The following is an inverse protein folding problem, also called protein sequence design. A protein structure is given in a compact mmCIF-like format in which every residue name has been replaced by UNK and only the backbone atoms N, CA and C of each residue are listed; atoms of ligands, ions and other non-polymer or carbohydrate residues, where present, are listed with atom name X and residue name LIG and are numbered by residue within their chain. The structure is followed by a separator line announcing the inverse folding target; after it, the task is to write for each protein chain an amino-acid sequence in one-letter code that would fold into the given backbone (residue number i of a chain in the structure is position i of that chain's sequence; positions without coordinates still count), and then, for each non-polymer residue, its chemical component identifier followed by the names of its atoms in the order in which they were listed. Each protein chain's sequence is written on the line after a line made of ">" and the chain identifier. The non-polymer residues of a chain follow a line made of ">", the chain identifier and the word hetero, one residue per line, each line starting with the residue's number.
data_IF_351846172524
#
_entry.id   IF_351846172524
#
_cell.length_a   1.000
_cell.length_b   1.000
_cell.length_c   1.000
_cell.angle_alpha   90.00
_cell.angle_beta   90.00
_cell.angle_gamma   90.00
#
_symmetry.space_group_name_H-M   'P 1'
#
loop_
_entity.id
_entity.type
_entity.pdbx_description
1 polymer ?
#
# COMPACT_ATOMS: atom_id res chain seq x y z
N UNK A 1 -20.21 -41.50 -48.29
CA UNK A 1 -19.98 -40.12 -48.20
C UNK A 1 -21.05 -39.79 -48.53
N UNK A 2 -22.20 -38.86 -47.72
CA UNK A 2 -23.15 -38.01 -47.81
C UNK A 2 -23.12 -37.25 -46.32
N UNK A 3 -23.16 -35.76 -46.78
CA UNK A 3 -22.89 -34.57 -45.42
C UNK A 3 -24.14 -34.53 -45.29
N UNK A 4 -24.62 -34.94 -44.22
CA UNK A 4 -25.54 -34.11 -43.34
C UNK A 4 -25.41 -32.71 -43.09
N UNK A 5 -26.49 -31.97 -43.72
CA UNK A 5 -26.21 -30.27 -43.45
C UNK A 5 -26.72 -30.24 -42.48
N UNK A 6 -25.75 -29.55 -41.16
CA UNK A 6 -26.44 -29.22 -40.19
C UNK A 6 -26.47 -27.61 -40.20
N UNK A 7 -28.46 -27.87 -39.84
CA UNK A 7 -29.32 -26.48 -39.74
C UNK A 7 -28.28 -25.84 -38.74
N UNK A 8 -28.10 -24.60 -39.09
CA UNK A 8 -27.51 -23.29 -38.09
C UNK A 8 -29.01 -23.25 -37.11
N UNK A 9 -29.26 -22.62 -35.97
CA UNK A 9 -30.12 -22.23 -35.39
C UNK A 9 -30.38 -20.42 -35.68
N UNK A 10 -31.13 -20.21 -36.14
CA UNK A 10 -31.83 -18.85 -36.35
C UNK A 10 -31.75 -17.89 -34.86
N UNK A 11 -30.87 -16.56 -34.87
CA UNK A 11 -30.82 -15.80 -33.56
C UNK A 11 -32.18 -15.94 -33.21
N UNK A 12 -32.70 -16.13 -32.38
CA UNK A 12 -34.02 -16.11 -31.28
C UNK A 12 -34.36 -14.91 -31.34
N UNK A 13 -35.66 -14.01 -31.75
CA UNK A 13 -36.11 -12.83 -32.15
C UNK A 13 -36.55 -12.46 -30.73
N UNK A 14 -35.60 -11.07 -30.06
CA UNK A 14 -36.43 -10.35 -29.10
C UNK A 14 -37.51 -10.62 -28.53
N UNK A 15 -37.67 -11.41 -27.49
CA UNK A 15 -38.59 -11.44 -26.63
C UNK A 15 -39.14 -10.22 -26.74
N UNK A 16 -40.33 -9.31 -26.87
CA UNK A 16 -40.87 -8.21 -26.87
C UNK A 16 -41.26 -7.82 -25.29
N UNK A 17 -40.08 -7.82 -24.64
CA UNK A 17 -40.33 -6.89 -23.13
C UNK A 17 -41.32 -5.93 -22.93
N UNK A 18 -42.58 -6.67 -22.51
CA UNK A 18 -44.06 -6.43 -22.24
C UNK A 18 -43.72 -4.91 -21.76
N UNK A 19 -44.82 -4.07 -22.84
CA UNK A 19 -44.41 -2.55 -22.31
C UNK A 19 -45.01 -2.25 -20.96
N UNK A 20 -45.73 -3.03 -20.06
CA UNK A 20 -45.91 -3.15 -18.68
C UNK A 20 -44.33 -3.55 -18.24
N UNK A 21 -43.21 -4.27 -18.54
CA UNK A 21 -42.38 -4.46 -17.59
C UNK A 21 -41.32 -3.33 -17.79
N UNK A 22 -41.48 -2.28 -19.16
CA UNK A 22 -40.70 -1.60 -19.72
C UNK A 22 -41.23 -0.10 -18.66
N UNK A 23 -42.52 0.13 -18.45
CA UNK A 23 -42.91 0.98 -17.76
C UNK A 23 -42.45 0.81 -16.18
N UNK A 24 -42.59 -0.21 -15.65
CA UNK A 24 -42.12 -0.16 -14.42
C UNK A 24 -40.45 -0.06 -13.80
N UNK A 25 -39.59 -0.57 -14.96
CA UNK A 25 -38.24 -0.44 -14.70
C UNK A 25 -38.06 1.15 -14.86
N UNK A 26 -38.82 1.95 -16.18
CA UNK A 26 -38.85 3.69 -16.02
C UNK A 26 -38.98 4.04 -14.64
N UNK A 27 -40.11 3.48 -13.67
CA UNK A 27 -40.04 3.85 -12.86
C UNK A 27 -39.59 3.66 -11.47
N UNK A 28 -38.71 2.63 -11.62
CA UNK A 28 -37.92 2.01 -10.64
C UNK A 28 -36.51 3.51 -11.19
N UNK A 29 -36.16 3.34 -11.97
CA UNK A 29 -34.95 4.51 -12.41
C UNK A 29 -35.38 5.65 -12.22
N UNK A 30 -36.65 6.20 -11.92
CA UNK A 30 -36.84 8.07 -12.25
C UNK A 30 -36.92 8.10 -10.88
N UNK A 31 -37.68 6.73 -9.37
CA UNK A 31 -37.47 6.48 -7.92
C UNK A 31 -36.20 6.43 -7.83
N UNK A 32 -35.04 5.96 -8.40
CA UNK A 32 -34.00 5.69 -7.68
C UNK A 32 -33.23 7.28 -8.26
N UNK A 33 -33.55 7.90 -9.12
CA UNK A 33 -32.97 8.78 -9.34
C UNK A 33 -33.38 10.04 -8.76
N UNK A 34 -34.89 10.23 -8.13
CA UNK A 34 -35.34 10.92 -7.19
C UNK A 34 -34.70 10.66 -6.03
N UNK A 35 -34.49 9.05 -5.37
CA UNK A 35 -33.63 9.00 -4.23
C UNK A 35 -32.39 10.01 -4.39
N UNK A 36 -31.82 9.49 -5.49
CA UNK A 36 -30.07 10.36 -5.36
C UNK A 36 -30.24 11.66 -4.95
N UNK A 37 -30.75 12.11 -5.68
CA UNK A 37 -31.37 13.69 -6.04
C UNK A 37 -31.67 14.03 -4.31
N UNK A 38 -32.51 13.18 -3.74
CA UNK A 38 -32.79 13.75 -2.37
C UNK A 38 -31.68 13.32 -1.98
N UNK A 39 -30.67 12.41 -1.56
CA UNK A 39 -29.72 11.78 -1.16
C UNK A 39 -28.20 13.04 -1.69
N UNK A 40 -28.11 13.91 -2.71
CA UNK A 40 -27.42 14.67 -3.07
C UNK A 40 -28.25 16.40 -2.47
N UNK A 41 -29.20 16.77 -2.53
CA UNK A 41 -29.30 17.53 -1.49
C UNK A 41 -29.99 17.73 -0.45
N UNK A 42 -30.12 16.54 0.31
CA UNK A 42 -30.00 16.32 1.75
C UNK A 42 -28.56 15.92 2.24
N UNK A 43 -27.61 15.98 1.72
CA UNK A 43 -26.46 15.47 2.36
C UNK A 43 -25.92 16.98 2.60
N UNK A 44 -26.10 17.87 2.74
CA UNK A 44 -26.15 19.52 3.28
C UNK A 44 -27.04 19.63 4.21
N UNK A 45 -27.19 18.91 5.46
CA UNK A 45 -27.50 19.67 6.59
C UNK A 45 -26.57 21.64 6.55
N UNK A 46 -27.12 22.49 6.35
CA UNK A 46 -26.84 23.84 6.56
C UNK A 46 -27.02 23.68 8.19
N UNK A 47 -26.60 22.87 8.86
CA UNK A 47 -25.91 23.54 10.44
C UNK A 47 -25.75 25.09 10.21
N UNK A 48 -26.97 25.61 10.59
CA UNK A 48 -26.74 27.16 10.74
C UNK A 48 -25.91 27.64 12.34
N UNK A 49 -24.78 26.82 12.56
CA UNK A 49 -23.70 27.23 13.18
C UNK A 49 -22.72 28.23 12.10
N UNK A 50 -22.95 29.68 12.46
CA UNK A 50 -21.78 30.49 12.47
C UNK A 50 -20.84 29.86 13.20
N UNK A 51 -20.32 28.64 12.83
CA UNK A 51 -18.77 29.05 13.12
C UNK A 51 -18.02 30.09 12.81
N UNK A 52 -17.95 31.15 13.50
CA UNK A 52 -17.27 32.41 13.07
C UNK A 52 -15.44 31.80 12.37
N UNK A 53 -15.53 31.71 11.26
CA UNK A 53 -14.46 31.08 10.00
C UNK A 53 -13.50 32.10 10.64
N UNK A 54 -12.75 31.69 11.67
CA UNK A 54 -11.30 33.14 11.84
C UNK A 54 -10.31 32.53 10.86
N UNK A 55 -10.62 34.02 10.10
CA UNK A 55 -10.03 34.36 8.97
C UNK A 55 -8.24 33.79 9.06
N UNK A 56 -7.85 32.09 8.79
CA UNK A 56 -6.92 32.21 9.38
C UNK A 56 -5.81 32.81 8.77
N UNK A 57 -5.21 33.87 8.81
CA UNK A 57 -4.32 34.51 8.21
C UNK A 57 -2.86 33.96 8.39
N UNK A 58 -2.53 33.18 7.07
CA UNK A 58 -2.07 32.57 6.41
C UNK A 58 -0.51 33.62 5.85
N UNK A 59 0.68 33.17 6.59
CA UNK A 59 1.76 34.19 6.35
C UNK A 59 2.45 33.31 4.93
N UNK A 60 3.31 33.76 3.98
CA UNK A 60 3.67 33.64 2.41
C UNK A 60 5.11 32.40 3.30
N UNK A 61 5.79 32.78 4.29
CA UNK A 61 6.72 31.43 4.11
C UNK A 61 5.73 30.39 5.17
N UNK A 62 4.61 30.24 5.90
CA UNK A 62 4.19 28.87 6.28
C UNK A 62 3.27 28.69 5.08
N UNK A 63 2.72 29.07 4.01
CA UNK A 63 1.79 28.60 3.05
C UNK A 63 3.15 27.79 2.31
N UNK A 64 4.37 27.96 2.18
CA UNK A 64 5.71 27.66 0.97
C UNK A 64 6.47 26.53 1.88
N UNK A 65 6.16 26.38 3.15
CA UNK A 65 6.80 25.15 4.07
C UNK A 65 5.98 24.06 4.50
N UNK A 66 4.30 24.67 3.74
CA UNK A 66 3.48 23.55 3.86
C UNK A 66 3.30 23.18 3.02
N UNK A 67 3.13 23.42 1.74
CA UNK A 67 3.11 23.29 0.74
C UNK A 67 4.43 22.50 0.35
N UNK A 68 5.77 22.75 0.38
CA UNK A 68 6.78 22.08 0.85
C UNK A 68 7.01 20.35 1.77
N UNK A 69 6.26 20.52 2.82
CA UNK A 69 5.74 19.35 3.65
C UNK A 69 4.82 18.50 2.94
N UNK A 70 3.84 18.74 2.08
CA UNK A 70 2.91 18.21 1.46
C UNK A 70 3.55 17.48 0.22
N UNK A 71 4.67 17.72 -0.69
CA UNK A 71 4.99 17.60 -1.72
C UNK A 71 6.56 16.74 -0.96
N UNK A 72 6.54 16.82 0.25
CA UNK A 72 8.07 15.60 0.98
C UNK A 72 6.99 14.67 1.23
N UNK A 73 5.96 14.73 1.31
CA UNK A 73 5.03 13.44 1.91
C UNK A 73 4.95 12.40 0.42
N UNK A 74 4.98 12.78 -0.56
CA UNK A 74 5.21 12.34 -1.76
C UNK A 74 6.65 11.89 -2.44
N UNK A 75 7.44 12.28 -1.99
CA UNK A 75 8.85 12.15 -2.09
C UNK A 75 9.49 13.13 -2.88
N UNK A 76 8.61 13.57 -3.02
CA UNK A 76 9.43 14.83 -4.15
C UNK A 76 10.63 15.73 -3.50
N UNK A 77 11.92 15.50 -3.91
CA UNK A 77 13.05 16.42 -3.38
C UNK A 77 12.68 17.42 -3.80
N UNK A 78 13.81 18.90 -2.88
CA UNK A 78 13.81 19.70 -2.92
C UNK A 78 14.84 20.25 -4.16
N UNK A 79 15.36 19.36 -4.73
CA UNK A 79 16.31 19.34 -6.22
C UNK A 79 15.42 19.62 -7.54
N UNK A 80 14.07 19.04 -7.34
CA UNK A 80 13.25 18.83 -8.31
C UNK A 80 11.88 20.02 -8.20
N UNK A 81 12.37 20.98 -7.48
CA UNK A 81 11.41 21.94 -7.30
C UNK A 81 11.79 23.31 -7.63
N UNK A 82 11.64 23.83 -8.87
CA UNK A 82 12.39 25.07 -9.67
C UNK A 82 11.35 26.57 -9.07
N UNK A 83 11.57 27.74 -8.39
CA UNK A 83 11.61 29.03 -8.38
C UNK A 83 11.45 29.26 -10.29
N UNK A 84 9.94 30.09 -10.38
CA UNK A 84 9.81 30.18 -11.59
C UNK A 84 9.05 31.29 -11.47
N UNK A 85 9.15 32.59 -10.25
CA UNK A 85 8.69 33.75 -10.09
C UNK A 85 8.51 34.62 -11.54
N UNK A 86 9.94 34.41 -12.03
CA UNK A 86 10.70 35.66 -12.44
C UNK A 86 10.04 35.32 -14.01
N UNK A 87 9.83 34.16 -14.39
CA UNK A 87 8.92 33.73 -16.18
C UNK A 87 7.20 34.56 -15.59
N UNK A 88 6.65 33.64 -14.50
CA UNK A 88 5.50 34.51 -14.48
C UNK A 88 5.51 35.90 -15.13
N UNK A 89 6.02 36.60 -14.63
CA UNK A 89 5.58 38.40 -14.49
C UNK A 89 5.63 38.46 -16.16
N UNK A 90 6.21 37.61 -17.09
CA UNK A 90 5.92 37.76 -18.74
C UNK A 90 4.34 37.49 -19.25
N UNK A 91 3.74 36.60 -18.03
CA UNK A 91 2.47 36.33 -18.46
C UNK A 91 0.83 37.02 -18.02
N UNK A 92 1.84 38.06 -17.70
CA UNK A 92 1.17 39.51 -17.18
C UNK A 92 0.08 38.77 -15.76
N UNK A 93 0.89 38.03 -15.01
CA UNK A 93 0.76 38.04 -13.31
C UNK A 93 1.27 39.05 -12.71
N UNK A 94 0.70 39.70 -11.42
CA UNK A 94 1.39 41.33 -11.09
C UNK A 94 2.20 40.54 -9.88
N UNK A 95 3.82 40.29 -10.22
CA UNK A 95 4.56 39.88 -9.43
C UNK A 95 4.49 40.13 -8.25
N UNK A 96 4.23 41.20 -7.61
CA UNK A 96 4.39 42.13 -6.28
C UNK A 96 3.42 40.95 -5.71
N UNK A 97 2.46 40.82 -5.93
CA UNK A 97 1.47 40.14 -5.19
C UNK A 97 1.27 38.66 -4.69
N UNK A 98 2.19 37.78 -5.73
CA UNK A 98 2.90 36.22 -5.84
C UNK A 98 3.51 36.06 -4.89
N UNK A 99 2.89 34.89 -3.74
CA UNK A 99 3.85 34.78 -2.92
C UNK A 99 4.80 33.56 -3.33
N UNK A 100 4.31 32.76 -4.27
CA UNK A 100 5.23 31.73 -5.10
C UNK A 100 4.92 31.34 -6.29
N UNK A 101 5.63 30.87 -6.93
CA UNK A 101 5.58 30.25 -8.39
C UNK A 101 6.42 29.08 -8.49
N UNK A 102 6.01 28.33 -8.61
CA UNK A 102 6.82 26.79 -8.96
C UNK A 102 6.73 26.07 -9.70
N UNK A 103 7.43 25.61 -10.35
CA UNK A 103 7.66 24.33 -11.27
C UNK A 103 8.40 23.38 -10.79
N UNK A 104 7.69 21.75 -10.80
CA UNK A 104 7.36 20.90 -9.58
C UNK A 104 7.45 19.61 -10.94
N UNK A 105 8.87 18.87 -10.76
CA UNK A 105 9.05 17.81 -11.26
C UNK A 105 8.59 16.32 -10.93
N UNK A 106 7.48 15.84 -11.16
CA UNK A 106 7.18 14.65 -11.10
C UNK A 106 7.90 13.48 -11.83
N UNK A 107 7.57 12.14 -11.21
CA UNK A 107 8.57 11.25 -11.30
C UNK A 107 7.62 10.55 -12.35
N UNK A 108 7.24 9.66 -13.11
CA UNK A 108 6.67 8.81 -13.95
C UNK A 108 5.45 8.15 -12.99
N UNK A 109 6.07 7.49 -11.89
CA UNK A 109 5.48 6.72 -10.95
C UNK A 109 4.27 7.00 -10.06
N UNK A 110 4.47 8.23 -9.85
CA UNK A 110 3.15 9.34 -9.45
C UNK A 110 2.09 9.89 -10.49
N UNK A 111 1.18 9.54 -9.38
CA UNK A 111 0.25 10.45 -10.03
C UNK A 111 0.00 11.82 -9.74
N UNK A 112 -0.28 12.63 -10.41
CA UNK A 112 -0.41 13.91 -9.82
C UNK A 112 -1.84 14.70 -9.02
N UNK A 113 -2.58 13.42 -9.07
CA UNK A 113 -4.30 14.01 -8.50
C UNK A 113 -4.15 13.49 -7.33
N UNK A 114 -3.56 12.33 -6.98
CA UNK A 114 -3.55 12.63 -5.46
C UNK A 114 -2.70 13.81 -4.65
N UNK A 115 -1.59 14.31 -5.20
CA UNK A 115 -1.03 15.48 -4.97
C UNK A 115 -2.04 16.88 -5.19
N UNK A 116 -2.66 17.06 -5.94
CA UNK A 116 -3.42 18.04 -6.11
C UNK A 116 -4.75 17.57 -5.25
N UNK A 117 -5.03 16.28 -4.82
CA UNK A 117 -5.81 16.51 -3.82
C UNK A 117 -5.88 17.15 -2.75
N UNK A 118 -4.47 16.80 -2.29
CA UNK A 118 -3.50 17.25 -1.07
C UNK A 118 -3.68 18.48 -0.74
N UNK A 119 -3.13 19.70 -2.03
CA UNK A 119 -3.29 20.17 -1.75
C UNK A 119 -3.97 21.21 -2.17
N UNK A 120 -5.25 20.71 -2.81
CA UNK A 120 -6.09 21.50 -3.05
C UNK A 120 -7.45 21.67 -1.37
N UNK A 121 -7.25 20.69 -0.85
CA UNK A 121 -7.97 20.26 0.75
C UNK A 121 -7.18 21.30 1.57
N UNK A 122 -5.88 21.34 1.50
CA UNK A 122 -5.21 22.55 2.30
C UNK A 122 -5.16 23.83 2.01
N UNK A 123 -5.72 24.03 0.44
CA UNK A 123 -5.91 25.46 0.22
C UNK A 123 -7.34 26.08 0.52
N UNK A 124 -8.09 24.57 0.21
CA UNK A 124 -9.82 25.05 1.16
C UNK A 124 -9.67 25.04 2.82
N UNK A 125 -8.85 24.82 3.35
CA UNK A 125 -8.86 24.99 4.82
C UNK A 125 -8.62 25.97 5.11
N UNK A 126 -7.98 27.22 4.50
CA UNK A 126 -7.46 28.65 4.44
C UNK A 126 -8.13 29.61 3.40
N UNK A 127 -10.03 29.16 3.02
CA UNK A 127 -10.81 30.06 1.93
C UNK A 127 -10.04 30.48 0.93
N UNK A 128 -8.84 29.79 0.56
CA UNK A 128 -8.44 30.44 -1.22
C UNK A 128 -8.97 29.70 -2.17
N UNK A 129 -9.10 29.80 -3.23
CA UNK A 129 -9.61 29.29 -4.57
C UNK A 129 -8.51 28.87 -5.37
N UNK A 130 -8.84 27.58 -5.80
CA UNK A 130 -7.56 27.13 -6.67
C UNK A 130 -8.30 27.04 -8.16
N UNK A 131 -7.98 27.14 -9.09
CA UNK A 131 -8.12 26.96 -10.83
C UNK A 131 -6.92 25.87 -11.07
N UNK A 132 -7.08 24.38 -11.38
CA UNK A 132 -6.73 23.44 -11.99
C UNK A 132 -6.88 23.32 -13.36
N UNK A 133 -5.83 23.40 -14.21
CA UNK A 133 -5.97 22.65 -15.49
C UNK A 133 -4.53 21.47 -16.19
N UNK A 134 -5.29 20.69 -16.83
CA UNK A 134 -4.60 19.60 -17.03
C UNK A 134 -4.46 19.63 -18.93
N UNK A 135 -3.04 19.53 -19.05
CA UNK A 135 -2.68 19.58 -20.79
C UNK A 135 -3.00 18.33 -21.14
N UNK A 136 -4.02 17.95 -21.85
CA UNK A 136 -4.66 16.43 -22.28
C UNK A 136 -3.23 15.89 -23.11
N UNK A 137 -2.23 16.52 -23.54
CA UNK A 137 -0.80 15.85 -24.53
C UNK A 137 0.01 15.40 -23.55
N UNK A 138 0.07 15.96 -22.68
CA UNK A 138 1.36 15.45 -21.31
C UNK A 138 1.40 15.57 -20.02
N UNK A 139 -0.24 15.34 -19.67
CA UNK A 139 -1.08 15.13 -18.48
C UNK A 139 -0.08 16.36 -17.36
N UNK A 140 0.41 16.95 -17.74
CA UNK A 140 1.38 18.12 -16.96
C UNK A 140 -0.03 19.06 -16.55
N UNK A 141 -0.30 19.66 -15.37
CA UNK A 141 -0.97 20.12 -14.06
C UNK A 141 -0.35 21.52 -14.11
N UNK A 142 -1.24 22.85 -14.19
CA UNK A 142 -1.07 24.10 -13.62
C UNK A 142 -2.12 24.69 -12.30
N UNK A 143 -1.77 24.82 -11.61
CA UNK A 143 -2.26 25.02 -10.22
C UNK A 143 -2.45 26.48 -10.13
N UNK A 144 -3.59 26.91 -10.43
CA UNK A 144 -3.14 28.99 -10.01
C UNK A 144 -4.57 29.15 -8.51
N UNK A 145 -3.63 29.39 -7.41
CA UNK A 145 -4.32 29.84 -6.52
C UNK A 145 -4.49 31.38 -6.10
N UNK A 146 -6.27 31.69 -5.98
CA UNK A 146 -5.98 32.80 -5.61
C UNK A 146 -6.71 33.05 -4.32
N UNK A 147 -6.56 34.59 -3.91
CA UNK A 147 -7.56 35.27 -2.68
C UNK A 147 -9.13 35.02 -2.88
N UNK A 148 -9.87 34.49 -2.04
CA UNK A 148 -11.33 34.54 -2.26
C UNK A 148 -11.88 36.61 -2.27
N UNK A 149 -11.29 37.39 -2.90
CA UNK A 149 -11.66 38.60 -3.19
C UNK A 149 -12.17 38.79 -4.82
N UNK A 150 -12.61 39.99 -4.73
CA UNK A 150 -13.32 40.03 -5.54
C UNK A 150 -12.76 40.30 -6.80
N UNK A 151 -11.02 40.73 -6.90
CA UNK A 151 -10.47 40.44 -8.09
C UNK A 151 -9.72 39.00 -8.34
N UNK A 152 -9.93 38.42 -7.24
CA UNK A 152 -9.79 36.94 -7.23
C UNK A 152 -7.80 37.18 -7.40
N UNK A 153 -7.25 37.97 -6.67
CA UNK A 153 -6.04 37.95 -7.00
C UNK A 153 -5.08 36.68 -7.01
N UNK A 154 -4.35 36.79 -8.14
CA UNK A 154 -3.57 34.94 -7.90
C UNK A 154 -2.25 35.26 -6.84
N UNK A 155 -1.94 34.07 -6.19
CA UNK A 155 -1.06 34.58 -4.97
C UNK A 155 -0.12 33.32 -5.36
N UNK A 156 -0.66 32.34 -5.95
CA UNK A 156 0.26 31.08 -6.29
C UNK A 156 0.48 30.49 -7.50
N UNK A 157 1.34 30.30 -8.17
CA UNK A 157 0.72 29.54 -9.61
C UNK A 157 2.58 27.73 -9.15
N UNK A 158 1.37 26.87 -9.44
CA UNK A 158 2.60 25.21 -9.21
C UNK A 158 1.73 24.44 -10.78
N UNK A 159 3.13 24.64 -11.11
CA UNK A 159 3.32 23.92 -12.02
C UNK A 159 4.19 21.85 -11.87
N UNK A 160 2.97 21.49 -12.22
CA UNK A 160 3.46 19.97 -11.98
C UNK A 160 3.60 19.76 -13.22
N UNK A 161 5.19 18.97 -13.45
CA UNK A 161 5.26 18.52 -14.99
C UNK A 161 6.11 17.27 -14.96
N UNK A 162 5.18 16.18 -15.38
CA UNK A 162 6.47 14.85 -15.80
C UNK A 162 7.47 14.65 -16.12
N UNK A 163 8.38 13.93 -15.84
CA UNK A 163 9.74 13.73 -15.86
C UNK A 163 9.72 12.49 -15.83
N UNK A 164 10.00 11.67 -17.22
CA UNK A 164 10.09 10.23 -17.08
C UNK A 164 11.29 9.70 -16.73
N UNK A 165 12.28 10.61 -16.34
CA UNK A 165 14.05 10.40 -16.10
C UNK A 165 14.03 10.60 -14.61
N UNK A 166 13.00 10.71 -13.81
CA UNK A 166 13.00 10.93 -12.73
C UNK A 166 12.23 9.47 -11.73
N UNK A 167 12.82 8.78 -10.62
CA UNK A 167 12.54 7.80 -9.85
C UNK A 167 12.97 7.75 -8.63
N UNK A 168 11.99 7.83 -7.99
CA UNK A 168 11.96 8.23 -6.52
C UNK A 168 12.87 6.36 -6.23
N UNK A 169 14.06 6.78 -5.52
CA UNK A 169 14.59 5.82 -4.95
C UNK A 169 13.93 5.41 -3.92
N UNK A 170 13.33 4.21 -3.00
CA UNK A 170 12.69 3.83 -2.29
C UNK A 170 13.04 2.26 -1.62
N UNK A 171 13.00 1.58 -1.23
CA UNK A 171 13.33 0.33 -0.45
C UNK A 171 12.18 -0.45 -0.40
N UNK A 172 12.04 -1.45 -1.46
CA UNK A 172 11.06 -2.99 -0.88
C UNK A 172 10.74 -2.90 0.43
N UNK A 173 9.62 -2.88 1.08
CA UNK A 173 9.24 -3.35 2.28
C UNK A 173 8.55 -4.62 2.52
N UNK A 174 8.65 -5.67 3.37
CA UNK A 174 7.82 -6.63 3.62
C UNK A 174 7.53 -6.65 4.98
N UNK A 175 6.46 -6.86 5.58
CA UNK A 175 6.10 -7.05 6.99
C UNK A 175 5.61 -8.21 6.82
N UNK A 176 6.01 -8.90 7.79
CA UNK A 176 5.36 -10.12 8.34
C UNK A 176 4.88 -10.13 9.88
N UNK A 177 3.09 -10.16 9.63
CA UNK A 177 2.65 -10.33 11.20
C UNK A 177 2.82 -11.52 11.59
N UNK A 178 3.00 -11.41 13.04
CA UNK A 178 3.57 -12.57 14.20
C UNK A 178 1.99 -12.52 14.89
N UNK A 179 2.08 -13.38 15.74
CA UNK A 179 1.18 -13.85 15.87
C UNK A 179 -0.60 -13.58 16.44
N UNK A 180 -1.37 -13.08 15.19
CA UNK A 180 -2.62 -13.24 15.00
C UNK A 180 -3.45 -14.03 15.53
N UNK A 181 -2.58 -15.49 16.53
CA UNK A 181 -3.63 -16.39 16.82
C UNK A 181 -3.86 -15.79 18.41
N UNK A 182 -3.23 -14.45 19.08
CA UNK A 182 -3.44 -13.71 20.31
C UNK A 182 -4.27 -12.50 19.96
N UNK A 183 -4.84 -12.60 19.15
CA UNK A 183 -6.11 -12.17 19.10
C UNK A 183 -7.55 -12.56 18.90
N UNK A 184 -8.47 -11.73 19.30
CA UNK A 184 -9.92 -12.39 18.85
C UNK A 184 -10.02 -12.91 17.34
N UNK A 185 -10.41 -13.76 17.29
CA UNK A 185 -10.85 -15.01 15.58
C UNK A 185 -11.61 -13.24 15.01
N UNK A 186 -12.45 -12.95 15.44
CA UNK A 186 -13.14 -11.86 14.23
C UNK A 186 -12.16 -10.57 14.01
N UNK A 187 -11.52 -10.26 15.25
CA UNK A 187 -10.35 -9.07 15.00
C UNK A 187 -9.23 -9.46 13.98
N UNK A 188 -9.11 -10.70 14.21
CA UNK A 188 -7.89 -11.55 13.16
C UNK A 188 -8.95 -11.32 11.85
N UNK A 189 -10.47 -11.80 11.52
CA UNK A 189 -10.42 -11.80 10.22
C UNK A 189 -10.66 -10.17 9.40
N UNK A 190 -11.06 -9.41 10.36
CA UNK A 190 -11.25 -7.81 10.11
C UNK A 190 -9.59 -7.84 9.36
N UNK A 191 -8.62 -7.83 10.02
CA UNK A 191 -7.55 -7.63 10.18
C UNK A 191 -6.87 -8.26 8.38
N UNK A 192 -7.16 -9.73 7.93
CA UNK A 192 -6.86 -9.79 7.23
C UNK A 192 -7.91 -9.36 5.41
N UNK A 193 -9.18 -9.53 5.99
CA UNK A 193 -10.10 -8.74 4.65
C UNK A 193 -9.13 -7.23 4.20
N UNK A 194 -8.10 -6.33 4.90
CA UNK A 194 -7.50 -5.44 4.40
C UNK A 194 -6.98 -5.48 3.34
N UNK A 195 -6.89 -4.68 2.42
CA UNK A 195 -5.80 -4.65 1.19
C UNK A 195 -4.45 -4.45 1.53
N UNK A 196 -4.11 -4.35 2.82
CA UNK A 196 -2.90 -4.08 2.66
C UNK A 196 -1.96 -5.54 2.52
N UNK A 197 -0.76 -5.19 1.98
CA UNK A 197 0.43 -6.14 1.86
C UNK A 197 1.11 -6.79 3.07
N UNK A 198 0.94 -7.32 3.93
CA UNK A 198 1.16 -8.04 4.33
C UNK A 198 1.32 -9.44 4.56
N UNK A 199 2.34 -10.20 4.60
CA UNK A 199 2.07 -11.59 5.24
C UNK A 199 2.19 -11.86 6.78
N UNK A 200 1.78 -13.05 6.81
CA UNK A 200 1.80 -13.86 8.00
C UNK A 200 2.55 -15.02 8.18
N UNK A 201 2.71 -15.13 9.91
CA UNK A 201 2.58 -16.71 10.02
C UNK A 201 1.83 -17.53 10.90
N UNK A 202 2.32 -18.72 10.40
CA UNK A 202 0.42 -19.72 10.44
C UNK A 202 1.05 -20.11 11.53
N UNK A 203 -0.06 -20.04 12.58
CA UNK A 203 -0.04 -20.80 13.54
C UNK A 203 -0.39 -22.70 13.31
N UNK A 204 1.12 -23.07 13.69
CA UNK A 204 0.76 -24.33 13.50
C UNK A 204 -0.47 -25.27 14.58
N UNK A 205 -0.17 -25.02 15.73
CA UNK A 205 -0.57 -25.77 16.69
C UNK A 205 -2.31 -26.36 16.61
N UNK A 206 -2.99 -27.44 16.76
CA UNK A 206 -4.27 -27.81 16.75
C UNK A 206 -5.06 -26.82 17.47
N UNK A 207 -4.66 -26.19 18.84
CA UNK A 207 -5.89 -25.46 19.11
C UNK A 207 -5.79 -24.14 18.68
N UNK A 208 -5.09 -23.76 17.15
CA UNK A 208 -5.44 -22.84 16.31
C UNK A 208 -5.72 -22.91 15.22
N UNK A 209 -6.53 -24.09 14.94
CA UNK A 209 -6.83 -24.55 13.89
C UNK A 209 -7.93 -23.56 13.09
N UNK A 210 -8.78 -22.47 13.65
CA UNK A 210 -9.61 -21.71 13.80
C UNK A 210 -8.81 -20.50 12.72
N UNK A 211 -8.18 -20.19 13.14
CA UNK A 211 -6.77 -19.03 12.85
C UNK A 211 -6.49 -19.81 11.41
N UNK A 212 -5.63 -20.94 11.46
CA UNK A 212 -5.89 -21.51 9.98
C UNK A 212 -6.42 -21.50 9.09
N UNK A 213 -7.32 -21.80 9.18
CA UNK A 213 -8.80 -21.62 8.22
C UNK A 213 -8.83 -20.72 8.03
N UNK A 214 -9.09 -19.38 8.53
CA UNK A 214 -9.27 -17.96 8.43
C UNK A 214 -8.36 -17.25 7.65
N UNK A 215 -6.98 -17.55 8.14
CA UNK A 215 -5.48 -17.05 7.31
C UNK A 215 -5.28 -17.94 5.61
N UNK A 216 -6.02 -19.10 5.73
CA UNK A 216 -5.92 -19.92 4.51
C UNK A 216 -7.04 -19.45 3.55
N UNK A 217 -8.55 -19.07 4.00
CA UNK A 217 -9.70 -18.80 3.27
C UNK A 217 -8.72 -17.12 2.80
N UNK A 218 -8.18 -16.51 3.98
CA UNK A 218 -8.13 -15.04 3.07
C UNK A 218 -7.56 -14.88 1.98
N UNK A 219 -6.74 -15.78 1.34
CA UNK A 219 -5.57 -15.55 0.66
C UNK A 219 -4.68 -14.46 0.64
N UNK A 220 -4.61 -14.10 2.00
CA UNK A 220 -2.94 -13.70 2.05
C UNK A 220 -1.88 -14.73 2.08
N UNK A 221 -0.69 -13.68 2.11
CA UNK A 221 0.58 -14.77 1.75
C UNK A 221 0.89 -15.03 3.22
N UNK A 222 1.25 -16.64 3.55
CA UNK A 222 1.81 -17.02 4.94
C UNK A 222 3.38 -17.73 4.53
N UNK A 223 4.11 -17.54 5.61
CA UNK A 223 4.81 -18.68 6.18
C UNK A 223 4.52 -19.62 6.99
N UNK A 224 5.67 -20.56 7.29
CA UNK A 224 5.54 -21.40 8.52
C UNK A 224 6.53 -21.13 9.08
N UNK A 225 7.26 -20.60 9.98
CA UNK A 225 7.92 -20.62 10.95
C UNK A 225 8.22 -22.00 12.13
N UNK A 226 9.04 -21.91 11.89
CA UNK A 226 9.42 -23.69 12.87
C UNK A 226 10.92 -23.77 13.20
N UNK A 227 10.87 -24.11 14.61
CA UNK A 227 12.29 -24.35 15.36
C UNK A 227 13.04 -25.50 15.68
N UNK A 228 14.21 -25.77 15.03
CA UNK A 228 15.25 -26.69 14.89
C UNK A 228 15.85 -26.86 16.62
N UNK A 229 16.09 -28.00 17.40
CA UNK A 229 16.43 -27.78 18.68
C UNK A 229 17.11 -29.12 18.76
N UNK A 230 17.35 -29.31 19.89
CA UNK A 230 17.89 -30.64 20.73
C UNK A 230 16.68 -31.14 21.57
N UNK A 231 17.48 -32.20 22.64
CA UNK A 231 16.48 -33.05 23.43
C UNK A 231 16.14 -32.18 25.01
N UNK A 232 16.75 -31.08 24.96
CA UNK A 232 16.67 -29.76 25.99
C UNK A 232 15.26 -28.85 25.35
N UNK A 233 15.59 -28.65 24.38
CA UNK A 233 14.72 -27.49 23.21
C UNK A 233 13.08 -28.46 23.37
N UNK A 234 12.53 -28.84 24.50
CA UNK A 234 10.80 -28.61 24.52
C UNK A 234 10.03 -28.47 23.67
N UNK A 235 10.74 -27.31 23.24
CA UNK A 235 9.30 -26.56 22.20
C UNK A 235 9.95 -25.97 20.65
N UNK A 236 11.00 -27.49 20.78
CA UNK A 236 11.37 -27.17 19.62
C UNK A 236 10.69 -27.98 17.85
N UNK A 237 10.53 -27.80 17.15
CA UNK A 237 9.44 -28.75 16.08
C UNK A 237 9.78 -29.60 14.95
N UNK A 238 11.18 -29.73 15.60
CA UNK A 238 12.23 -30.39 14.51
C UNK A 238 13.58 -30.53 15.76
N UNK A 239 13.75 -32.09 16.24
CA UNK A 239 15.05 -32.11 17.19
C UNK A 239 15.87 -33.18 16.49
N UNK A 240 17.17 -33.02 17.06
CA UNK A 240 18.13 -33.83 16.27
C UNK A 240 18.32 -34.95 17.19
N UNK A 241 17.16 -35.34 18.42
CA UNK A 241 17.02 -36.18 19.26
C UNK A 241 16.10 -37.28 18.38
N UNK A 242 15.44 -36.91 17.57
CA UNK A 242 14.26 -37.74 16.96
C UNK A 242 14.64 -38.39 15.79
N UNK A 243 13.95 -39.69 16.18
CA UNK A 243 14.53 -40.83 14.99
C UNK A 243 13.84 -40.34 13.24
N UNK A 244 15.33 -40.97 12.88
CA UNK A 244 14.92 -40.45 11.20
C UNK A 244 13.39 -40.16 10.39
N UNK A 245 12.77 -41.31 10.27
CA UNK A 245 11.65 -41.35 10.04
C UNK A 245 10.66 -40.79 10.70
N UNK A 246 10.75 -39.53 11.92
CA UNK A 246 9.46 -39.37 13.06
C UNK A 246 9.94 -38.06 12.22
N UNK A 247 11.49 -37.37 11.63
CA UNK A 247 11.44 -35.96 11.86
C UNK A 247 11.07 -35.54 10.27
N UNK A 248 11.21 -36.57 9.54
CA UNK A 248 10.98 -36.57 7.82
C UNK A 248 9.40 -36.92 8.08
N UNK A 249 8.43 -37.58 8.65
CA UNK A 249 7.42 -37.84 8.56
C UNK A 249 6.35 -36.36 9.11
N UNK A 250 6.97 -35.37 9.89
CA UNK A 250 6.81 -33.96 10.10
C UNK A 250 6.83 -33.25 9.38
N UNK A 251 8.29 -33.21 8.53
CA UNK A 251 8.40 -32.48 7.57
C UNK A 251 7.45 -32.59 6.50
N UNK A 252 7.21 -33.88 5.99
CA UNK A 252 6.32 -34.18 4.71
C UNK A 252 4.64 -34.25 4.99
N UNK A 253 4.13 -34.19 6.52
CA UNK A 253 2.84 -33.80 6.83
C UNK A 253 3.15 -31.94 6.53
N UNK A 254 3.90 -31.64 7.03
CA UNK A 254 4.05 -29.97 6.92
C UNK A 254 4.00 -29.34 5.49
N UNK A 255 4.52 -29.96 4.57
CA UNK A 255 4.55 -30.24 3.16
C UNK A 255 3.32 -30.24 2.50
N UNK A 256 2.83 -31.53 3.17
CA UNK A 256 1.64 -31.74 2.29
C UNK A 256 0.00 -30.94 2.48
N UNK A 257 0.28 -30.63 3.76
CA UNK A 257 -0.73 -29.54 4.63
C UNK A 257 -1.02 -28.45 3.91
N UNK A 258 0.39 -27.52 3.32
CA UNK A 258 0.93 -26.40 3.60
C UNK A 258 1.47 -26.09 2.32
N UNK A 259 0.88 -26.85 1.21
CA UNK A 259 1.73 -26.92 0.08
C UNK A 259 1.54 -25.39 -0.78
N UNK A 260 1.05 -24.41 -0.09
CA UNK A 260 1.07 -22.52 -1.08
C UNK A 260 1.75 -22.20 0.18
N UNK A 261 2.59 -22.65 1.04
CA UNK A 261 3.10 -21.66 1.99
C UNK A 261 4.66 -21.29 1.33
N UNK A 262 4.83 -19.63 1.13
CA UNK A 262 5.44 -19.06 0.43
C UNK A 262 7.12 -18.84 0.84
N UNK A 263 7.39 -19.75 2.45
CA UNK A 263 8.35 -20.42 2.42
C UNK A 263 8.75 -20.98 3.82
N UNK A 264 9.51 -21.72 4.28
CA UNK A 264 9.80 -22.13 5.70
C UNK A 264 11.11 -20.77 6.36
N UNK A 265 10.42 -20.90 7.73
CA UNK A 265 11.94 -20.11 8.15
C UNK A 265 11.86 -20.53 9.29
N UNK A 266 13.51 -20.92 9.49
CA UNK A 266 13.47 -21.82 10.45
C UNK A 266 14.63 -20.62 11.68
N UNK A 267 13.85 -21.20 12.68
CA UNK A 267 14.94 -20.70 14.24
C UNK A 267 15.63 -21.87 14.73
N UNK A 268 17.05 -21.13 14.45
CA UNK A 268 18.07 -22.71 14.51
C UNK A 268 18.83 -22.54 16.32
N UNK A 269 18.51 -23.57 17.26
CA UNK A 269 18.87 -23.07 18.45
C UNK A 269 19.92 -24.60 18.86
N UNK A 270 20.38 -24.89 17.80
CA UNK A 270 21.52 -26.19 18.22
C UNK A 270 22.40 -25.50 17.42
N UNK A 271 23.83 -25.70 17.37
CA UNK A 271 24.74 -26.04 16.94
C UNK A 271 25.21 -27.27 15.66
N UNK A 272 24.69 -28.15 15.70
CA UNK A 272 24.34 -29.47 14.46
C UNK A 272 24.51 -28.99 13.13
N UNK A 273 24.90 -28.60 12.43
CA UNK A 273 24.79 -28.23 11.08
C UNK A 273 24.61 -29.50 9.95
N UNK A 274 24.65 -30.15 10.48
CA UNK A 274 24.53 -31.74 9.24
C UNK A 274 22.83 -31.78 9.51
N UNK A 275 22.42 -31.94 10.60
CA UNK A 275 20.91 -32.47 11.14
C UNK A 275 20.35 -30.83 10.21
N UNK A 276 20.53 -29.30 10.75
CA UNK A 276 19.74 -28.55 10.26
C UNK A 276 20.06 -28.33 8.66
N UNK A 277 21.01 -29.09 7.96
CA UNK A 277 21.23 -29.11 6.56
C UNK A 277 20.44 -30.25 5.73
N UNK A 278 20.05 -31.36 6.34
CA UNK A 278 19.35 -32.64 6.32
C UNK A 278 18.02 -31.61 6.20
N UNK A 279 17.29 -31.49 7.55
CA UNK A 279 16.20 -30.83 7.59
C UNK A 279 15.62 -29.88 6.30
N UNK A 280 16.99 -28.89 6.03
CA UNK A 280 16.59 -28.19 4.93
C UNK A 280 16.29 -28.56 3.40
N UNK A 281 16.97 -29.76 2.95
CA UNK A 281 17.11 -30.82 1.90
C UNK A 281 16.24 -31.47 1.81
N UNK A 282 14.91 -31.72 2.97
CA UNK A 282 14.08 -32.27 3.23
C UNK A 282 13.02 -31.72 2.96
N UNK A 283 12.96 -30.54 3.33
CA UNK A 283 11.84 -29.15 2.64
C UNK A 283 12.07 -28.91 1.01
N UNK A 284 13.39 -28.64 0.91
CA UNK A 284 13.66 -28.17 -0.44
C UNK A 284 13.19 -29.61 -1.44
N UNK A 285 13.32 -30.54 -0.77
CA UNK A 285 12.64 -32.03 -1.86
C UNK A 285 11.18 -32.11 -2.18
N UNK A 286 10.42 -30.77 -1.32
CA UNK A 286 9.09 -30.45 -1.25
C UNK A 286 9.24 -29.52 -2.46
N UNK A 287 9.88 -28.69 -3.09
CA UNK A 287 10.03 -27.31 -3.50
C UNK A 287 9.52 -26.10 -2.85
N UNK A 288 9.92 -26.38 -1.17
CA UNK A 288 9.56 -25.25 -0.80
C UNK A 288 11.04 -24.36 -0.45
N UNK A 289 10.93 -22.95 -0.31
CA UNK A 289 12.16 -22.26 0.10
C UNK A 289 11.99 -21.89 1.02
N UNK A 290 13.70 -22.40 1.83
CA UNK A 290 13.88 -22.35 3.27
C UNK A 290 14.82 -21.34 3.01
N UNK A 291 14.52 -20.65 4.72
CA UNK A 291 15.44 -19.79 5.08
C UNK A 291 15.40 -19.88 6.21
N UNK A 292 16.91 -18.79 7.30
CA UNK A 292 17.07 -18.31 7.91
C UNK A 292 16.31 -17.56 8.88
N UNK A 293 16.44 -17.66 9.99
CA UNK A 293 15.97 -16.33 11.05
C UNK A 293 16.12 -14.93 10.95
N UNK A 294 17.87 -15.38 10.20
CA UNK A 294 18.48 -14.12 10.15
C UNK A 294 18.12 -13.54 8.86
N UNK A 295 17.01 -13.95 8.19
CA UNK A 295 16.66 -13.29 7.39
C UNK A 295 15.62 -11.87 7.46
N UNK A 296 14.74 -12.10 8.81
CA UNK A 296 14.78 -10.70 9.67
C UNK A 296 15.69 -9.36 9.70
N UNK A 297 15.71 -8.69 8.89
CA UNK A 297 16.45 -7.08 9.65
C UNK A 297 16.23 -7.06 10.74
N UNK A 298 15.18 -6.93 11.56
CA UNK A 298 14.82 -6.35 12.97
C UNK A 298 13.23 -7.26 13.13
N UNK A 299 13.68 -7.91 14.53
CA UNK A 299 11.83 -8.02 15.10
C UNK A 299 11.68 -7.46 16.00
N UNK A 300 10.65 -6.19 16.00
CA UNK A 300 10.26 -5.47 16.86
C UNK A 300 9.11 -5.65 17.44
N UNK A 301 9.54 -5.83 19.10
CA UNK A 301 8.72 -6.49 20.15
C UNK A 301 8.94 -5.09 21.17
N UNK A 302 8.04 -5.02 22.01
CA UNK A 302 7.89 -3.27 22.76
C UNK A 302 6.55 -2.74 22.89
N UNK A 303 7.05 -1.45 23.52
CA UNK A 303 5.98 -0.51 23.29
C UNK A 303 6.14 0.66 22.03
N UNK A 304 5.36 1.03 21.67
CA UNK A 304 5.23 1.98 20.82
C UNK A 304 6.17 1.48 19.13
N UNK A 305 5.76 0.01 18.63
CA UNK A 305 6.08 -0.49 18.27
C UNK A 305 5.87 0.00 16.01
N UNK A 306 4.77 0.24 16.18
CA UNK A 306 4.35 1.14 14.82
C UNK A 306 5.44 1.62 14.51
N UNK A 307 5.07 2.84 15.92
CA UNK A 307 6.49 4.06 15.76
C UNK A 307 7.94 3.79 15.64
N UNK A 308 8.17 2.62 16.30
CA UNK A 308 9.90 1.79 16.11
C UNK A 308 9.85 2.02 14.66
N UNK A 309 8.76 0.60 14.16
CA UNK A 309 9.00 0.25 12.72
C UNK A 309 9.24 1.27 11.61
N UNK A 310 7.97 2.22 11.82
CA UNK A 310 8.23 3.40 10.39
C UNK A 310 9.90 4.16 10.74
N UNK A 311 10.19 4.66 11.93
CA UNK A 311 11.25 4.94 11.71
C UNK A 311 12.50 4.52 11.25
N UNK A 312 12.88 2.69 11.87
CA UNK A 312 13.73 1.92 11.30
C UNK A 312 13.68 1.85 9.59
N UNK A 313 12.54 1.95 8.96
CA UNK A 313 11.66 1.72 7.20
C UNK A 313 12.41 3.06 7.28
N UNK A 314 12.53 4.27 7.69
CA UNK A 314 12.59 5.77 7.36
C UNK A 314 14.62 5.65 7.47
N UNK A 315 14.99 5.21 8.18
CA UNK A 315 16.89 5.51 8.28
C UNK A 315 17.33 4.64 7.45
N UNK A 316 16.68 3.69 7.28
CA UNK A 316 17.46 2.82 6.70
C UNK A 316 17.42 2.57 5.05
N UNK A 317 16.01 3.39 4.31
CA UNK A 317 16.35 4.02 3.27
C UNK A 317 17.42 5.22 2.79
N UNK A 318 18.17 5.63 3.66
CA UNK A 318 19.32 6.36 3.91
C UNK A 318 20.37 5.37 3.40
N UNK A 319 20.45 4.23 4.20
CA UNK A 319 21.59 3.31 3.98
C UNK A 319 22.01 2.24 2.98
N UNK A 320 21.30 3.09 1.87
CA UNK A 320 21.44 2.11 0.28
C UNK A 320 20.74 0.51 0.34
N UNK A 321 20.16 0.19 1.60
CA UNK A 321 19.33 -1.00 1.69
C UNK A 321 18.08 -1.59 1.00
N UNK A 322 18.49 -2.01 -0.68
CA UNK A 322 17.19 -1.90 -1.65
C UNK A 322 16.00 -2.50 -0.87
N UNK A 323 15.96 -3.38 0.05
CA UNK A 323 14.79 -4.56 0.58
C UNK A 323 14.95 -4.74 2.03
N UNK A 324 13.94 -4.51 2.94
CA UNK A 324 14.06 -4.29 4.58
C UNK A 324 12.30 -5.46 4.50
N UNK A 325 12.85 -6.72 5.74
CA UNK A 325 12.04 -7.65 5.88
C UNK A 325 11.89 -7.46 7.60
N UNK A 326 10.91 -7.12 7.95
CA UNK A 326 10.77 -7.21 9.01
C UNK A 326 9.26 -8.41 9.75
N UNK A 327 9.51 -8.76 11.41
CA UNK A 327 8.66 -9.78 11.35
C UNK A 327 8.06 -8.78 13.00
N UNK A 328 6.82 -8.53 12.79
CA UNK A 328 6.68 -7.55 13.92
C UNK A 328 4.80 -8.37 14.33
N UNK A 329 5.08 -8.34 15.71
CA UNK A 329 3.56 -8.53 16.62
C UNK A 329 2.90 -7.08 16.65
N UNK A 330 1.65 -7.09 15.74
CA UNK A 330 0.98 -5.43 16.46
C UNK A 330 -0.60 -6.28 17.08
N UNK A 331 -1.04 -5.75 17.38
CA UNK A 331 -2.25 -5.47 18.16
C UNK A 331 -3.83 -4.95 16.97
N UNK A 332 -5.05 -5.16 17.12
CA UNK A 332 -5.99 -4.38 16.31
C UNK A 332 -5.71 -3.02 16.03
N UNK A 333 -5.33 -2.45 17.22
CA UNK A 333 -5.58 -0.80 17.51
C UNK A 333 -3.87 -0.33 16.81
N UNK A 334 -2.67 -1.28 17.36
CA UNK A 334 -1.45 -0.95 15.99
C UNK A 334 -1.43 -1.33 15.03
N UNK A 335 -2.48 -2.20 14.34
CA UNK A 335 -2.69 -2.29 12.85
C UNK A 335 -3.06 -1.05 12.44
N UNK A 336 -4.33 -0.71 12.73
CA UNK A 336 -5.05 0.53 11.90
C UNK A 336 -4.12 1.83 11.95
N UNK A 337 -3.14 1.83 13.64
CA UNK A 337 -2.12 2.83 13.20
C UNK A 337 -1.00 2.44 12.13
N UNK A 338 -0.32 1.45 12.10
CA UNK A 338 0.25 0.86 10.94
C UNK A 338 -0.30 1.18 9.49
N UNK A 339 -1.67 0.72 9.25
CA UNK A 339 -2.19 1.31 8.12
C UNK A 339 -1.86 2.51 7.36
N UNK A 340 -2.50 3.64 8.58
CA UNK A 340 -1.57 4.66 8.36
C UNK A 340 -0.59 5.26 8.20
N UNK A 341 0.34 5.08 8.93
CA UNK A 341 1.49 5.12 8.28
C UNK A 341 2.30 4.39 7.02
N UNK A 342 1.44 3.14 6.95
CA UNK A 342 2.37 2.59 5.73
C UNK A 342 2.03 3.02 4.74
N UNK A 343 0.80 3.51 4.36
CA UNK A 343 0.13 4.90 3.60
C UNK A 343 1.19 5.87 3.16
N UNK A 344 1.61 6.80 3.91
CA UNK A 344 2.43 7.78 4.11
C UNK A 344 3.35 7.10 3.37
N UNK A 345 4.04 6.25 4.17
CA UNK A 345 5.53 5.45 3.72
C UNK A 345 4.94 4.84 1.22
N UNK A 346 3.99 4.43 1.33
CA UNK A 346 3.53 4.12 -0.03
C UNK A 346 3.48 5.61 -1.03
N UNK A 347 2.73 6.25 -0.43
CA UNK A 347 2.60 7.56 -1.34
C UNK A 347 4.25 8.30 -1.05
N UNK A 348 4.88 8.51 -0.17
CA UNK A 348 6.68 8.71 -0.54
C UNK A 348 7.81 7.66 -1.45
N UNK A 349 6.46 6.07 -2.24
CA UNK A 349 7.40 5.60 -2.95
C UNK A 349 8.12 4.00 -2.45
N UNK A 350 7.47 4.26 -1.09
CA UNK A 350 8.11 2.54 -0.47
C UNK A 350 7.18 1.34 -0.94
N UNK A 351 7.84 0.43 -1.79
CA UNK A 351 7.41 -0.58 -1.95
C UNK A 351 6.66 -1.47 -1.22
N UNK A 352 5.56 -2.09 -0.61
CA UNK A 352 5.02 -3.09 0.27
C UNK A 352 4.94 -4.39 -0.22
N UNK A 353 5.48 -5.22 -0.40
CA UNK A 353 5.22 -6.54 -1.01
C UNK A 353 5.13 -7.63 0.16
N UNK A 354 4.60 -8.73 -0.61
CA UNK A 354 4.31 -10.18 0.20
C UNK A 354 5.88 -10.53 0.40
N UNK A 355 5.67 -11.88 1.12
CA UNK A 355 6.83 -12.49 1.68
C UNK A 355 7.68 -13.28 -0.16
N UNK A 356 6.33 -14.12 -0.50
CA UNK A 356 6.56 -14.29 -2.05
C UNK A 356 6.89 -13.53 -2.75
N UNK A 357 7.02 -12.31 -3.22
CA UNK A 357 6.93 -11.48 -4.20
C UNK A 357 7.94 -10.62 -3.83
N UNK A 358 8.38 -10.71 -2.39
CA UNK A 358 9.74 -10.02 -1.79
C UNK A 358 11.31 -11.23 -2.55
N UNK A 359 10.60 -12.85 -1.98
CA UNK A 359 11.67 -13.58 -1.88
C UNK A 359 12.09 -14.21 -3.65
N UNK A 360 10.54 -13.27 -4.45
CA UNK A 360 11.10 -13.71 -5.44
C UNK A 360 11.49 -12.92 -6.72
N UNK A 361 11.74 -11.85 -6.34
CA UNK A 361 12.29 -10.77 -6.90
C UNK A 361 13.86 -10.95 -7.30
N UNK A 362 14.47 -11.44 -7.96
CA UNK A 362 16.12 -10.63 -7.87
C UNK A 362 16.20 -9.55 -7.79
N UNK A 363 17.50 -9.20 -7.12
CA UNK A 363 17.75 -7.64 -6.70
C UNK A 363 18.21 -6.98 -7.64
N UNK A 364 17.79 -7.47 -8.88
CA UNK A 364 18.47 -6.34 -10.31
C UNK A 364 17.13 -6.18 -11.22
N UNK A 365 16.92 -4.91 -10.84
CA UNK A 365 15.95 -4.11 -12.35
C UNK A 365 15.86 -3.06 -11.95
N UNK A 366 16.95 -1.61 -11.57
CA UNK A 366 17.62 -0.32 -12.23
C UNK A 366 18.49 0.39 -11.87
N UNK A 367 19.58 -0.29 -12.47
CA UNK A 367 21.06 0.41 -12.29
C UNK A 367 21.76 -0.45 -13.47
N UNK A 368 21.51 -0.58 -14.56
CA UNK A 368 21.82 -0.85 -15.76
C UNK A 368 21.95 0.44 -16.31
N UNK A 369 22.73 1.42 -16.48
CA UNK A 369 22.88 2.68 -17.78
C UNK A 369 24.26 3.14 -16.64
N UNK A 370 25.29 3.10 -16.53
CA UNK A 370 26.63 3.59 -16.82
C UNK A 370 27.94 2.74 -16.91
N UNK A 371 28.29 1.96 -18.11
CA UNK A 371 29.46 1.68 -18.35
C UNK A 371 29.47 1.56 -19.96
N UNK A 372 29.71 3.51 -20.22
CA UNK A 372 30.47 3.78 -21.06
C UNK A 372 31.39 4.98 -21.04
#
# INVERSE_FOLDING_TARGET
>A
MYRRKLKTPEPDNKSPINNKTKIIIASALCLLMLLLMTLFFFRNPDNGNSDNTVLNSISTAKFNSDIDSILSVYGIENSWIRDIKSKIKETGIDGKTLWTAREILIPSDLMTIEINYDISGYIRKYSLKEKVTEDPKNKNIKMLISKTDSAQTVIAALNFIYADTLKRIKPSVCIILDSIDYMQVDEAENLLNTTENVSLILPLRNDKADYQSVILESGKDYIIELTIGDENNITADVKSDMKDLTWKSKVKSIALNFHNASGIVFKNQINDKEFVNNVIKEFESYKFKVFNESIYKKQINGENKVYALINDIRSDSVSKSNKLLYKVKLNPAEFNEYKTEAYKLKKAGYKFLSFREFTSKPDSADFNSEKK
#
